data_IF_718201161468
#
_entry.id   IF_718201161468
#
_cell.length_a   1.000
_cell.length_b   1.000
_cell.length_c   1.000
_cell.angle_alpha   90.00
_cell.angle_beta   90.00
_cell.angle_gamma   90.00
#
_symmetry.space_group_name_H-M   'P 1'
#
loop_
_entity.id
_entity.type
_entity.pdbx_description
1 polymer ?
#
# COMPACT_ATOMS: atom_id res chain seq x y z
N UNK A 1 -26.90 -31.93 18.71
CA UNK A 1 -26.11 -31.09 19.08
C UNK A 1 -25.29 -30.44 18.92
N UNK A 2 -25.29 -29.60 17.24
CA UNK A 2 -23.65 -29.44 17.02
C UNK A 2 -23.06 -28.01 17.78
N UNK A 3 -21.94 -28.35 18.45
CA UNK A 3 -21.33 -27.74 18.60
C UNK A 3 -20.67 -26.86 17.68
N UNK A 4 -21.36 -25.89 17.75
CA UNK A 4 -20.62 -24.44 16.87
C UNK A 4 -19.50 -23.99 17.82
N UNK A 5 -18.54 -24.80 17.71
CA UNK A 5 -17.03 -23.82 17.81
C UNK A 5 -17.30 -22.18 17.69
N UNK A 6 -17.28 -21.81 18.51
CA UNK A 6 -16.82 -20.21 17.83
C UNK A 6 -14.72 -20.12 17.66
N UNK A 7 -14.66 -20.02 16.37
CA UNK A 7 -13.60 -19.85 16.05
C UNK A 7 -12.82 -18.48 16.19
N UNK A 8 -12.33 -18.36 17.71
CA UNK A 8 -11.87 -16.80 17.74
C UNK A 8 -10.90 -16.75 16.86
N UNK A 9 -10.88 -15.79 16.13
CA UNK A 9 -10.20 -14.89 15.68
C UNK A 9 -9.27 -14.52 16.34
N UNK A 10 -7.84 -15.15 15.94
CA UNK A 10 -6.89 -14.36 16.32
C UNK A 10 -6.64 -12.84 16.69
N UNK A 11 -5.73 -12.30 17.67
CA UNK A 11 -5.82 -11.05 18.00
C UNK A 11 -4.59 -10.26 16.67
N UNK A 12 -3.93 -11.12 16.02
CA UNK A 12 -3.10 -10.73 15.11
C UNK A 12 -3.87 -10.51 13.44
N UNK A 13 -5.17 -11.20 13.11
CA UNK A 13 -5.53 -11.23 12.49
C UNK A 13 -6.21 -9.62 12.05
N UNK A 14 -7.14 -9.67 13.30
CA UNK A 14 -7.98 -8.26 13.73
C UNK A 14 -7.01 -7.03 13.79
N UNK A 15 -5.91 -6.87 13.96
CA UNK A 15 -4.73 -5.96 14.02
C UNK A 15 -4.31 -5.99 12.17
N UNK A 16 -3.91 -6.74 11.48
CA UNK A 16 -3.79 -6.76 10.43
C UNK A 16 -4.84 -6.16 9.21
N UNK A 17 -6.18 -6.67 9.86
CA UNK A 17 -6.91 -6.45 8.72
C UNK A 17 -7.36 -4.38 9.06
N UNK A 18 -7.14 -4.04 10.30
CA UNK A 18 -7.52 -3.09 10.67
C UNK A 18 -6.36 -2.16 9.99
N UNK A 19 -4.96 -2.81 10.08
CA UNK A 19 -3.70 -2.42 9.27
C UNK A 19 -3.93 -1.47 7.88
N UNK A 20 -4.47 -2.77 7.48
CA UNK A 20 -4.68 -2.69 5.81
C UNK A 20 -5.76 -1.99 5.45
N UNK A 21 -6.91 -2.03 6.20
CA UNK A 21 -8.41 -0.86 6.45
C UNK A 21 -7.95 0.53 6.31
N UNK A 22 -6.94 1.04 7.42
CA UNK A 22 -6.25 2.45 7.51
C UNK A 22 -5.64 2.60 6.24
N UNK A 23 -4.57 1.93 5.58
CA UNK A 23 -4.01 2.05 4.62
C UNK A 23 -4.50 2.05 3.07
N UNK A 24 -5.43 1.24 3.27
CA UNK A 24 -6.45 1.72 1.83
C UNK A 24 -6.99 3.12 2.07
N UNK A 25 -7.80 3.10 3.06
CA UNK A 25 -8.18 4.42 3.49
C UNK A 25 -7.48 5.73 3.09
N UNK A 26 -6.24 5.87 3.69
CA UNK A 26 -5.11 6.84 3.20
C UNK A 26 -4.94 6.26 1.79
N UNK A 27 -4.69 5.82 1.39
CA UNK A 27 -4.16 5.64 -0.22
C UNK A 27 -5.21 6.05 -0.99
N UNK A 28 -6.64 5.46 -0.94
CA UNK A 28 -8.07 6.29 -1.90
C UNK A 28 -7.99 7.65 -1.78
N UNK A 29 -8.28 7.77 -0.16
CA UNK A 29 -8.46 8.92 0.24
C UNK A 29 -7.32 10.26 -0.39
N UNK A 30 -6.44 10.17 -0.76
CA UNK A 30 -4.58 11.02 -1.18
C UNK A 30 -4.96 10.67 -2.82
N UNK A 31 -5.56 9.75 -3.39
CA UNK A 31 -5.85 9.65 -4.85
C UNK A 31 -6.98 10.38 -5.15
N UNK A 32 -8.43 11.20 -4.17
CA UNK A 32 -9.60 12.10 -5.02
C UNK A 32 -8.35 13.39 -4.55
N UNK A 33 -7.30 13.19 -3.69
CA UNK A 33 -7.34 15.02 -3.54
C UNK A 33 -5.89 15.27 -4.54
N UNK A 34 -5.70 14.31 -5.19
CA UNK A 34 -4.07 14.25 -6.48
C UNK A 34 -4.85 14.99 -7.05
N UNK A 35 -5.72 14.92 -7.71
CA UNK A 35 -6.29 15.44 -9.16
C UNK A 35 -6.67 16.42 -8.75
N UNK A 36 -7.57 17.04 -7.45
CA UNK A 36 -7.54 18.63 -7.47
C UNK A 36 -6.64 19.40 -7.30
N UNK A 37 -5.55 18.68 -6.59
CA UNK A 37 -3.87 19.43 -6.43
C UNK A 37 -3.45 19.74 -7.42
N UNK A 38 -3.61 19.21 -8.72
CA UNK A 38 -2.73 18.96 -9.94
C UNK A 38 -3.73 19.79 -10.39
N UNK A 39 -4.82 20.00 -10.47
CA UNK A 39 -5.66 21.14 -11.44
C UNK A 39 -5.62 22.55 -10.23
N UNK A 40 -5.54 22.88 -9.44
CA UNK A 40 -6.14 23.20 -8.36
C UNK A 40 -4.79 24.94 -8.89
N UNK A 41 -4.92 25.80 -8.76
CA UNK A 41 -4.42 27.20 -9.26
C UNK A 41 -2.66 27.08 -8.34
N UNK A 42 -1.67 27.80 -8.71
CA UNK A 42 -0.50 28.27 -8.23
C UNK A 42 -0.61 29.01 -6.66
N UNK A 43 -2.00 29.80 -6.97
CA UNK A 43 -2.47 30.73 -6.00
C UNK A 43 -3.12 29.83 -4.88
N UNK A 44 -3.49 28.85 -4.76
CA UNK A 44 -4.06 27.82 -3.98
C UNK A 44 -3.04 26.24 -3.58
N UNK A 45 -1.96 26.62 -3.55
CA UNK A 45 -0.81 25.80 -3.48
C UNK A 45 -1.09 24.51 -4.35
N UNK A 46 -1.46 24.75 -5.27
CA UNK A 46 -1.61 23.58 -6.57
C UNK A 46 -0.88 24.08 -7.97
N UNK A 47 -0.86 22.97 -8.69
CA UNK A 47 0.26 22.54 -10.06
C UNK A 47 -0.65 23.57 -11.17
N UNK A 48 -2.20 23.78 -10.93
CA UNK A 48 -2.52 24.57 -12.41
C UNK A 48 -2.73 24.15 -13.39
N UNK A 49 -2.25 22.81 -13.67
CA UNK A 49 -2.10 22.03 -14.89
C UNK A 49 -4.13 21.74 -15.43
N UNK A 50 -3.93 21.93 -16.72
CA UNK A 50 -4.71 21.39 -17.20
C UNK A 50 -5.72 20.11 -17.37
N UNK A 51 -7.09 20.27 -17.29
CA UNK A 51 -7.82 18.99 -16.13
C UNK A 51 -7.44 17.61 -17.57
N UNK A 52 -7.28 17.65 -18.97
CA UNK A 52 -6.90 16.55 -19.58
C UNK A 52 -5.27 16.20 -19.09
N UNK A 53 -4.17 16.95 -19.02
CA UNK A 53 -2.96 16.43 -18.48
C UNK A 53 -3.03 16.16 -17.21
N UNK A 54 -4.17 16.54 -16.25
CA UNK A 54 -3.82 16.19 -14.88
C UNK A 54 -4.42 14.49 -14.91
N UNK A 55 -5.41 14.84 -15.63
CA UNK A 55 -6.03 13.10 -15.69
C UNK A 55 -5.36 12.40 -16.66
N UNK A 56 -4.46 12.52 -17.68
CA UNK A 56 -3.25 11.24 -17.88
C UNK A 56 -2.11 11.41 -17.15
N UNK A 57 -1.87 11.98 -16.44
CA UNK A 57 -0.71 12.31 -15.42
C UNK A 57 -0.92 11.34 -14.30
N UNK A 58 -2.25 11.01 -13.80
CA UNK A 58 -3.05 10.30 -12.98
C UNK A 58 -2.96 9.18 -13.36
N UNK A 59 -3.12 8.84 -14.19
CA UNK A 59 -3.62 7.87 -15.82
C UNK A 59 -2.75 6.48 -15.19
N UNK A 60 -1.04 7.63 -15.53
CA UNK A 60 -0.03 7.03 -15.53
C UNK A 60 0.71 6.62 -14.22
N UNK A 61 0.22 7.32 -13.66
CA UNK A 61 0.65 7.30 -12.34
C UNK A 61 -0.16 5.94 -11.25
N UNK A 62 -0.87 5.58 -11.82
CA UNK A 62 -1.71 4.70 -11.46
C UNK A 62 -1.22 2.98 -11.86
N UNK A 63 -1.35 3.45 -13.50
CA UNK A 63 -0.77 1.80 -14.13
C UNK A 63 0.19 1.74 -13.33
N UNK A 64 2.01 2.33 -13.43
CA UNK A 64 2.63 2.23 -13.09
C UNK A 64 2.86 1.65 -11.66
N UNK A 65 1.76 2.13 -10.65
CA UNK A 65 2.08 2.06 -9.81
C UNK A 65 1.11 0.24 -9.30
N UNK A 66 0.46 -0.08 -10.58
CA UNK A 66 0.24 -1.41 -10.86
C UNK A 66 1.44 -2.16 -11.33
N UNK A 67 2.16 -1.91 -12.29
CA UNK A 67 3.46 -2.56 -12.13
C UNK A 67 4.17 -2.60 -11.06
N UNK A 68 5.16 -1.52 -10.74
CA UNK A 68 5.61 -1.39 -9.38
C UNK A 68 4.76 -2.57 -8.35
N UNK A 69 3.89 -2.88 -8.22
CA UNK A 69 3.14 -3.99 -7.31
C UNK A 69 3.86 -5.39 -7.94
N UNK A 70 4.02 -5.59 -8.86
CA UNK A 70 4.25 -7.16 -8.97
C UNK A 70 5.64 -6.57 -9.16
N UNK A 71 6.68 -6.20 -9.57
CA UNK A 71 7.87 -5.74 -9.29
C UNK A 71 8.28 -6.15 -7.58
N UNK A 72 7.78 -5.38 -7.42
CA UNK A 72 8.39 -5.30 -5.64
C UNK A 72 7.33 -6.53 -4.79
N UNK A 73 6.42 -7.50 -5.39
CA UNK A 73 6.54 -8.82 -4.90
C UNK A 73 7.46 -9.70 -5.20
N UNK A 74 7.68 -9.78 -6.58
CA UNK A 74 9.10 -10.43 -6.85
C UNK A 74 9.97 -9.91 -5.95
N UNK A 75 10.55 -8.85 -5.62
CA UNK A 75 11.69 -8.71 -5.03
C UNK A 75 11.55 -8.83 -3.39
N UNK A 76 10.35 -9.06 -3.27
CA UNK A 76 10.16 -8.85 -1.63
C UNK A 76 10.42 -10.60 -1.95
N UNK A 77 9.68 -11.43 -2.57
CA UNK A 77 9.91 -13.12 -2.03
C UNK A 77 11.37 -13.29 -2.08
N UNK A 78 12.02 -12.73 -2.57
CA UNK A 78 13.38 -12.81 -3.63
C UNK A 78 14.45 -13.08 -2.56
N UNK A 79 14.28 -11.56 -2.16
CA UNK A 79 15.59 -11.16 -1.46
C UNK A 79 15.26 -10.45 -0.01
N UNK A 80 13.87 -9.52 0.53
CA UNK A 80 13.80 -8.95 1.56
C UNK A 80 12.90 -9.63 2.40
N UNK A 81 12.15 -10.71 2.05
CA UNK A 81 11.25 -11.76 3.05
C UNK A 81 9.84 -10.96 3.15
N UNK A 82 8.50 -11.68 3.77
CA UNK A 82 7.60 -10.99 3.78
C UNK A 82 7.49 -9.58 4.85
N UNK A 83 8.22 -9.53 5.90
CA UNK A 83 8.32 -8.62 7.19
C UNK A 83 9.38 -7.67 6.75
N UNK A 84 10.48 -7.31 6.20
CA UNK A 84 11.28 -6.57 6.11
C UNK A 84 10.77 -5.74 5.23
N UNK A 85 9.76 -6.73 4.27
CA UNK A 85 9.35 -5.38 2.64
C UNK A 85 8.19 -4.84 3.01
N UNK A 86 7.39 -5.07 4.05
CA UNK A 86 6.18 -4.19 4.68
C UNK A 86 6.71 -2.95 5.59
N UNK A 87 8.01 -3.66 6.13
CA UNK A 87 8.61 -2.85 7.46
C UNK A 87 9.36 -1.59 6.32
N UNK A 88 9.70 -1.58 4.86
CA UNK A 88 10.90 -1.03 4.21
C UNK A 88 9.59 -0.26 3.23
N UNK A 89 8.59 -1.03 2.55
CA UNK A 89 7.73 -0.12 2.13
C UNK A 89 6.52 1.26 2.89
N UNK A 90 6.63 0.48 4.57
CA UNK A 90 6.21 2.00 4.96
C UNK A 90 6.51 2.91 5.41
N UNK A 91 8.17 2.71 5.58
CA UNK A 91 9.03 3.79 5.94
C UNK A 91 9.19 4.31 4.50
N UNK A 92 9.37 4.10 3.56
CA UNK A 92 9.40 4.27 2.62
C UNK A 92 8.12 5.48 1.78
N UNK A 93 7.17 5.24 2.31
CA UNK A 93 5.97 5.67 1.84
C UNK A 93 5.50 6.83 2.64
N UNK A 94 5.71 6.74 4.35
CA UNK A 94 5.91 7.70 5.17
C UNK A 94 7.05 8.71 4.78
N UNK A 95 8.24 8.50 4.10
CA UNK A 95 9.21 9.70 3.69
C UNK A 95 8.61 10.19 2.26
N UNK A 96 8.03 9.37 1.19
CA UNK A 96 7.16 10.17 0.40
C UNK A 96 6.07 10.69 0.62
N UNK A 97 5.19 10.64 1.59
CA UNK A 97 4.17 12.04 2.14
C UNK A 97 4.99 12.82 2.47
N UNK A 98 6.15 12.85 3.45
CA UNK A 98 6.55 14.08 3.75
C UNK A 98 7.54 14.78 2.58
N UNK A 99 7.91 14.39 2.27
CA UNK A 99 8.66 14.62 0.66
C UNK A 99 7.24 15.50 0.01
N UNK A 100 6.47 14.72 -0.45
CA UNK A 100 4.57 15.35 -1.48
C UNK A 100 4.57 16.77 -0.29
N UNK A 101 4.64 16.70 0.85
CA UNK A 101 4.15 17.77 1.63
C UNK A 101 4.49 19.23 1.55
N UNK A 102 6.69 18.76 1.47
CA UNK A 102 7.28 19.79 1.38
C UNK A 102 7.75 20.03 -0.33
N UNK A 103 6.80 19.17 -1.00
CA UNK A 103 7.08 19.51 -2.50
C UNK A 103 6.44 20.79 -2.59
N UNK A 104 6.92 21.54 -3.26
CA UNK A 104 6.88 23.10 -3.63
C UNK A 104 5.52 23.01 -5.12
N UNK A 105 5.42 24.16 -5.75
CA UNK A 105 4.22 24.21 -6.78
C UNK A 105 5.05 23.58 -8.14
N UNK A 106 6.05 23.61 -8.23
CA UNK A 106 7.28 23.04 -9.22
C UNK A 106 6.84 21.59 -9.28
N UNK A 107 6.38 21.39 -10.52
CA UNK A 107 5.84 19.71 -11.16
C UNK A 107 7.11 19.24 -10.97
N UNK A 108 8.33 18.84 -10.61
CA UNK A 108 9.62 17.94 -10.71
C UNK A 108 9.53 17.39 -9.61
N UNK A 109 8.94 18.68 -7.98
CA UNK A 109 9.11 17.75 -6.97
C UNK A 109 8.38 17.33 -6.43
N UNK A 110 6.76 17.21 -7.01
CA UNK A 110 5.77 16.28 -6.72
C UNK A 110 6.27 14.97 -7.70
N UNK A 111 5.98 15.04 -8.85
CA UNK A 111 6.83 13.71 -9.72
C UNK A 111 7.69 12.95 -9.09
N UNK A 112 9.01 13.24 -8.32
CA UNK A 112 10.23 12.96 -7.14
C UNK A 112 9.36 12.55 -6.39
N UNK A 113 8.50 13.27 -5.62
CA UNK A 113 7.92 12.49 -4.13
C UNK A 113 6.96 10.89 -4.76
N UNK A 114 5.96 11.41 -5.46
CA UNK A 114 5.19 10.42 -6.17
C UNK A 114 5.61 9.14 -6.89
N UNK A 115 7.14 9.39 -7.58
CA UNK A 115 8.02 8.29 -8.01
C UNK A 115 8.25 7.46 -6.15
N UNK A 116 8.77 8.03 -5.04
CA UNK A 116 9.12 7.38 -4.14
C UNK A 116 7.65 6.64 -3.59
N UNK A 117 6.42 7.40 -3.60
CA UNK A 117 5.26 6.04 -3.48
C UNK A 117 5.18 5.16 -3.73
N UNK A 118 5.52 5.77 -5.58
CA UNK A 118 5.32 4.06 -6.34
C UNK A 118 6.21 2.80 -6.11
N UNK A 119 7.59 3.09 -5.75
CA UNK A 119 8.07 2.65 -5.29
C UNK A 119 8.32 1.95 -3.57
N UNK A 120 7.83 2.49 -2.97
CA UNK A 120 6.89 2.23 -1.80
C UNK A 120 6.06 1.36 -2.08
N UNK A 121 4.78 1.67 -2.35
CA UNK A 121 3.83 0.79 -2.50
C UNK A 121 4.45 -0.09 -3.85
N UNK A 122 5.05 -0.33 -4.88
CA UNK A 122 5.71 -1.95 -4.82
C UNK A 122 5.87 -2.44 -4.07
N UNK A 123 7.18 -2.26 -3.05
CA UNK A 123 7.50 -3.17 -2.27
C UNK A 123 6.46 -3.67 -1.04
N UNK A 124 5.76 -2.49 -0.82
CA UNK A 124 5.19 -3.15 0.70
C UNK A 124 3.53 -3.65 0.40
N UNK A 125 2.73 -2.76 -0.36
CA UNK A 125 1.22 -3.59 -1.21
C UNK A 125 0.83 -4.70 -0.89
N UNK A 126 1.53 -5.28 -2.07
CA UNK A 126 1.53 -6.53 -2.39
C UNK A 126 1.71 -7.58 -0.84
N UNK A 127 2.90 -7.24 -0.35
CA UNK A 127 3.14 -8.02 0.89
C UNK A 127 2.24 -8.28 2.33
N UNK A 128 1.15 -7.27 2.28
CA UNK A 128 0.46 -7.13 3.39
C UNK A 128 -0.97 -7.83 3.51
N UNK A 129 -1.12 -8.22 2.07
CA UNK A 129 -2.48 -9.21 1.96
C UNK A 129 -1.55 -10.55 1.65
N UNK A 130 -0.42 -10.94 1.46
CA UNK A 130 0.10 -11.98 1.75
C UNK A 130 0.65 -12.93 3.13
N UNK A 131 1.13 -11.74 4.12
CA UNK A 131 0.75 -11.89 5.66
C UNK A 131 -0.21 -12.32 6.32
N UNK A 132 -1.52 -11.88 5.77
CA UNK A 132 -2.79 -11.61 6.39
C UNK A 132 -3.15 -13.79 5.58
N UNK A 133 -2.71 -13.78 4.49
CA UNK A 133 -3.26 -15.10 4.06
C UNK A 133 -2.25 -16.09 4.54
N UNK A 134 -0.76 -15.80 5.22
CA UNK A 134 -0.36 -16.72 5.73
C UNK A 134 -0.57 -17.20 7.21
N UNK A 135 -1.01 -15.79 7.60
CA UNK A 135 -1.65 -15.83 9.17
C UNK A 135 -2.50 -17.03 8.96
N UNK A 136 -4.26 -16.79 8.21
CA UNK A 136 -4.98 -17.11 8.00
C UNK A 136 -4.44 -18.95 7.58
N UNK A 137 -3.62 -19.37 7.20
CA UNK A 137 -3.08 -21.00 6.87
C UNK A 137 -2.78 -21.35 7.92
N UNK A 138 -2.10 -20.70 8.75
CA UNK A 138 -0.95 -21.50 10.37
C UNK A 138 -2.11 -21.59 11.37
N UNK A 139 -3.69 -20.95 10.93
CA UNK A 139 -4.24 -21.06 12.17
C UNK A 139 -5.77 -22.24 11.14
N UNK A 140 -5.61 -22.73 10.34
CA UNK A 140 -6.10 -24.00 9.85
C UNK A 140 -5.68 -25.31 10.05
N UNK A 141 -4.28 -25.65 10.28
CA UNK A 141 -3.34 -26.45 10.53
C UNK A 141 -3.07 -26.87 11.70
N UNK A 142 -3.59 -26.39 13.01
CA UNK A 142 -3.15 -26.97 14.30
C UNK A 142 -3.42 -28.45 14.41
N UNK A 143 -4.64 -28.91 13.18
CA UNK A 143 -4.74 -30.69 13.60
C UNK A 143 -4.19 -31.81 13.02
N UNK A 144 -3.64 -31.68 11.77
CA UNK A 144 -2.75 -32.52 11.15
C UNK A 144 -1.32 -33.09 11.47
N UNK A 145 -1.40 -33.04 12.99
CA UNK A 145 -0.30 -34.44 13.76
C UNK A 145 -1.33 -35.02 14.62
N UNK A 146 -1.38 -35.97 14.10
CA UNK A 146 -2.13 -37.22 14.46
C UNK A 146 -0.63 -38.35 14.61
N UNK A 147 -0.12 -38.23 15.86
CA UNK A 147 1.10 -39.07 16.23
C UNK A 147 0.57 -40.72 15.46
N UNK A 148 0.61 -41.27 14.51
CA UNK A 148 0.77 -42.79 14.03
C UNK A 148 1.07 -42.83 15.15
N UNK A 149 0.74 -43.99 15.96
CA UNK A 149 1.20 -45.03 16.72
C UNK A 149 1.03 -46.18 15.96
#
# INVERSE_FOLDING_TARGET
MEHKEQMKHPKGLLLANITTGLQSFYAYGIVGFLILFFIASPAENGLGLERGFATELYGYYSAIGYMMSILGGWLADKYLGLQKSILLGTLMSTFGYIALYFSTTQLWTVLLSLSILLIAAGIGKGNTSALVGLSLIHISEPTRRTPIS
#
